data_IF_559090555448
#
_entry.id   IF_559090555448
#
_cell.length_a   1.000
_cell.length_b   1.000
_cell.length_c   1.000
_cell.angle_alpha   90.00
_cell.angle_beta   90.00
_cell.angle_gamma   90.00
#
_symmetry.space_group_name_H-M   'P 1'
#
loop_
_entity.id
_entity.type
_entity.pdbx_description
1 polymer ?
#
# COMPACT_ATOMS: atom_id res chain seq x y z
N UNK A 1 -12.01 -10.36 2.57
CA UNK A 1 -11.24 -11.87 2.15
C UNK A 1 -9.85 -11.08 1.91
N UNK A 2 -8.88 -12.13 2.74
CA UNK A 2 -7.81 -11.79 2.88
C UNK A 2 -6.74 -12.71 1.88
N UNK A 3 -6.51 -12.06 0.99
CA UNK A 3 -5.41 -12.93 -0.65
C UNK A 3 -4.06 -13.22 -0.10
N UNK A 4 -3.82 -14.37 -0.52
CA UNK A 4 -2.34 -14.97 -0.55
C UNK A 4 -1.77 -13.82 -0.77
N UNK A 5 -0.46 -13.79 0.35
CA UNK A 5 0.83 -12.86 -0.29
C UNK A 5 1.13 -12.99 -1.41
N UNK A 6 1.31 -14.10 -2.62
CA UNK A 6 1.70 -14.19 -3.82
C UNK A 6 0.45 -13.52 -4.62
N UNK A 7 -0.82 -13.32 -4.42
CA UNK A 7 -1.79 -12.89 -5.34
C UNK A 7 -1.79 -11.25 -5.17
N UNK A 8 -0.68 -10.55 -4.02
CA UNK A 8 -0.67 -9.50 -3.48
C UNK A 8 0.39 -8.44 -4.37
N UNK A 9 -0.73 -7.51 -5.30
CA UNK A 9 0.40 -6.52 -6.45
C UNK A 9 1.58 -7.31 -7.14
N UNK A 10 2.27 -6.28 -7.61
CA UNK A 10 3.17 -7.29 -8.80
C UNK A 10 4.24 -7.76 -7.91
N UNK A 11 5.52 -8.36 -8.48
CA UNK A 11 6.40 -9.43 -7.89
C UNK A 11 7.60 -8.30 -7.33
N UNK A 12 7.43 -7.06 -7.77
CA UNK A 12 8.27 -6.00 -7.54
C UNK A 12 8.15 -5.40 -5.94
N UNK A 13 6.19 -5.11 -5.94
CA UNK A 13 6.54 -4.55 -4.75
C UNK A 13 6.38 -5.78 -3.39
N UNK A 14 6.06 -6.90 -3.74
CA UNK A 14 6.48 -8.20 -3.15
C UNK A 14 7.59 -8.67 -2.13
N UNK A 15 8.45 -8.00 -3.21
CA UNK A 15 9.66 -8.11 -3.19
C UNK A 15 10.48 -7.10 -1.97
N UNK A 16 10.12 -5.86 -1.98
CA UNK A 16 9.87 -4.47 -1.41
C UNK A 16 10.05 -4.77 -0.30
N UNK A 17 8.46 -5.34 0.12
CA UNK A 17 7.99 -5.41 1.56
C UNK A 17 8.35 -6.47 2.25
N UNK A 18 9.25 -7.85 1.36
CA UNK A 18 9.96 -8.72 2.24
C UNK A 18 11.33 -8.68 2.23
N UNK A 19 12.54 -7.35 1.73
CA UNK A 19 13.41 -7.08 2.21
C UNK A 19 13.58 -5.94 2.92
N UNK A 20 12.31 -5.47 2.93
CA UNK A 20 12.57 -4.44 4.18
C UNK A 20 12.91 -3.34 3.48
N UNK A 21 13.07 -2.97 1.96
CA UNK A 21 13.24 -1.85 1.64
C UNK A 21 12.13 -1.08 1.00
N UNK A 22 12.07 0.27 1.25
CA UNK A 22 10.84 0.34 0.58
C UNK A 22 10.99 1.60 -1.01
N UNK A 23 12.49 1.14 -1.07
CA UNK A 23 12.81 2.29 -2.60
C UNK A 23 12.08 2.02 -3.88
N UNK A 24 11.18 0.59 -3.71
CA UNK A 24 10.26 0.83 -5.23
C UNK A 24 8.77 1.34 -4.64
N UNK A 25 8.14 1.97 -3.48
CA UNK A 25 7.14 2.02 -3.14
C UNK A 25 7.10 3.70 -3.16
N UNK A 26 6.05 4.49 -3.46
CA UNK A 26 6.00 5.74 -3.42
C UNK A 26 4.84 6.16 -2.37
N UNK A 27 5.45 6.62 -0.87
CA UNK A 27 4.37 6.93 0.09
C UNK A 27 3.45 7.87 -0.37
N UNK A 28 2.19 8.16 -0.64
CA UNK A 28 1.01 8.88 -0.71
C UNK A 28 0.16 9.03 0.05
N UNK A 29 -0.29 8.35 1.08
CA UNK A 29 -0.47 9.13 2.73
C UNK A 29 0.13 8.65 4.19
N UNK A 30 -0.46 9.28 4.98
CA UNK A 30 0.21 9.25 6.04
C UNK A 30 -0.97 8.83 6.88
N UNK A 31 -1.88 8.34 8.21
CA UNK A 31 -2.96 8.36 8.67
C UNK A 31 -2.74 7.83 10.07
N UNK A 32 -2.31 9.03 10.88
CA UNK A 32 -2.48 9.15 12.36
C UNK A 32 -2.98 8.05 13.09
N UNK A 33 -4.59 8.92 12.79
CA UNK A 33 -5.43 7.88 13.60
C UNK A 33 -5.78 6.36 13.68
N UNK A 34 -5.01 5.81 12.13
CA UNK A 34 -4.83 4.52 11.93
C UNK A 34 -3.52 4.20 12.48
N UNK A 35 -2.94 4.86 12.93
CA UNK A 35 -1.35 4.67 12.97
C UNK A 35 -0.74 3.95 11.76
N UNK A 36 -1.05 4.05 10.28
CA UNK A 36 -1.01 3.57 9.11
C UNK A 36 -0.20 4.66 8.34
N UNK A 37 0.67 3.81 7.54
CA UNK A 37 1.21 4.56 5.84
C UNK A 37 0.66 4.27 4.73
N UNK A 38 0.19 4.73 3.99
CA UNK A 38 -0.43 3.93 2.31
C UNK A 38 0.96 4.41 1.58
N UNK A 39 1.51 3.13 0.79
CA UNK A 39 1.95 3.33 -0.23
C UNK A 39 1.43 3.03 -1.46
N UNK A 40 2.00 3.33 -2.51
CA UNK A 40 1.80 3.43 -4.17
C UNK A 40 3.05 2.29 -4.40
N UNK A 41 2.78 1.12 -5.46
CA UNK A 41 3.62 0.90 -6.33
C UNK A 41 3.54 1.31 -7.59
N UNK A 42 5.02 2.25 -7.97
CA UNK A 42 5.35 2.61 -9.12
C UNK A 42 4.55 2.37 -10.56
N UNK A 43 5.02 0.88 -10.33
CA UNK A 43 4.60 -0.28 -11.79
C UNK A 43 2.95 -0.72 -11.68
N UNK A 44 3.09 -1.60 -10.52
CA UNK A 44 1.30 -2.03 -11.26
C UNK A 44 0.38 -0.99 -10.66
N UNK A 45 0.46 -0.02 -9.60
CA UNK A 45 -0.85 1.28 -8.99
C UNK A 45 -1.00 0.24 -7.72
N UNK A 46 -0.52 -0.32 -7.15
CA UNK A 46 -1.96 -1.03 -6.18
C UNK A 46 -0.83 -0.49 -5.02
N UNK A 47 -1.76 -0.16 -4.08
CA UNK A 47 -2.03 0.37 -2.79
C UNK A 47 -1.86 -0.69 -1.88
N UNK A 48 -0.49 -0.68 -0.53
CA UNK A 48 -0.33 -1.31 0.09
C UNK A 48 0.14 -0.38 1.23
N UNK A 49 -1.14 -0.82 2.45
CA UNK A 49 -0.90 -0.09 3.56
C UNK A 49 -0.13 -0.83 4.35
N UNK A 50 0.71 -0.33 5.39
CA UNK A 50 1.97 -0.12 6.29
C UNK A 50 1.16 -0.18 7.48
N UNK A 51 0.66 -1.03 8.56
CA UNK A 51 0.87 -0.99 9.49
C UNK A 51 1.73 -1.55 10.58
N UNK A 52 2.06 -0.68 12.12
CA UNK A 52 3.16 -1.11 12.95
C UNK A 52 3.56 -2.95 12.89
N UNK A 53 2.55 -3.51 12.31
CA UNK A 53 3.07 -5.36 13.03
C UNK A 53 2.80 -5.78 11.33
N UNK A 54 2.16 -5.12 10.53
CA UNK A 54 1.83 -5.71 8.68
C UNK A 54 1.90 -5.29 7.93
N UNK A 55 1.44 -5.68 7.07
CA UNK A 55 1.18 -4.81 5.11
C UNK A 55 0.51 -5.44 4.47
N UNK A 56 -0.60 -4.80 4.08
CA UNK A 56 -1.78 -5.40 3.48
C UNK A 56 -1.57 -4.74 2.56
N UNK A 57 -2.46 -5.08 0.74
CA UNK A 57 -3.05 -4.32 0.00
C UNK A 57 -4.35 -4.14 -0.12
N UNK A 58 -4.88 -2.66 0.14
CA UNK A 58 -6.25 -1.94 -0.13
C UNK A 58 -6.72 -1.69 -1.43
N UNK A 59 -7.82 -1.65 -2.05
CA UNK A 59 -8.58 -1.37 -2.80
C UNK A 59 -8.39 0.32 -3.10
N UNK A 60 -8.44 0.67 -4.06
CA UNK A 60 -8.75 2.58 -4.48
C UNK A 60 -9.72 2.67 -3.60
N UNK A 61 -10.64 2.43 -3.97
CA UNK A 61 -11.87 2.82 -3.07
C UNK A 61 -11.48 3.08 -1.83
N UNK A 62 -11.36 2.09 -1.22
CA UNK A 62 -10.62 1.78 0.38
C UNK A 62 -9.55 2.66 1.00
N UNK A 63 -8.73 2.97 -0.32
CA UNK A 63 -7.28 4.12 -0.15
C UNK A 63 -8.25 5.48 0.27
N UNK A 64 -8.85 6.17 -0.78
CA UNK A 64 -9.31 7.32 -1.21
C UNK A 64 -10.65 7.45 -0.33
N UNK A 65 -11.21 6.60 0.11
CA UNK A 65 -12.77 6.76 1.37
C UNK A 65 -11.57 6.84 2.76
N UNK A 66 -10.77 6.36 2.92
CA UNK A 66 -9.89 6.35 4.31
C UNK A 66 -8.68 7.40 4.65
N UNK A 67 -8.37 7.62 3.45
CA UNK A 67 -7.08 8.60 3.60
C UNK A 67 -6.99 9.90 2.55
N UNK A 68 -8.55 10.34 2.27
CA UNK A 68 -8.59 11.76 1.61
C UNK A 68 -7.71 12.04 0.50
N UNK A 69 -7.72 11.03 -0.33
CA UNK A 69 -6.60 10.97 -1.38
C UNK A 69 -7.25 12.04 -2.53
N UNK A 70 -7.23 13.30 -3.04
CA UNK A 70 -7.42 13.88 -4.05
C UNK A 70 -7.61 12.70 -4.74
N UNK A 71 -8.75 13.17 -5.94
CA UNK A 71 -8.21 12.67 -7.50
C UNK A 71 -7.40 13.18 -8.29
N UNK A 72 -6.81 12.70 -8.40
CA UNK A 72 -5.95 13.17 -9.38
C UNK A 72 -6.73 12.26 -10.83
N UNK A 73 -7.12 13.41 -11.12
CA UNK A 73 -8.16 13.25 -12.79
C UNK A 73 -7.12 12.44 -13.81
#
# INVERSE_FOLDING_TARGET
>A
MHLDWSSKGCAKCRLAWMSGSRDGLVLVAESIPRHARLFRCAQCRAYWEEHERYADVVSQAEAHAAYKLEHED
#
